data_IF_054032684174
#
_entry.id   IF_054032684174
#
_cell.length_a   1.000
_cell.length_b   1.000
_cell.length_c   1.000
_cell.angle_alpha   90.00
_cell.angle_beta   90.00
_cell.angle_gamma   90.00
#
_symmetry.space_group_name_H-M   'P 1'
#
loop_
_entity.id
_entity.type
_entity.pdbx_description
1 polymer ?
#
# COMPACT_ATOMS: atom_id res chain seq x y z
N UNK A 1 21.76 -17.14 65.62
CA UNK A 1 21.83 -16.02 64.01
C UNK A 1 20.78 -17.75 63.28
N UNK A 2 19.92 -17.84 63.12
CA UNK A 2 18.92 -16.97 62.48
C UNK A 2 19.37 -16.70 61.19
N UNK A 3 18.66 -17.05 59.99
CA UNK A 3 17.16 -16.43 59.50
C UNK A 3 16.54 -17.65 58.45
N UNK A 4 15.59 -18.34 58.04
CA UNK A 4 14.74 -18.90 57.32
C UNK A 4 14.53 -17.67 56.14
N UNK A 5 14.66 -18.28 54.97
CA UNK A 5 13.92 -17.68 53.61
C UNK A 5 13.13 -18.86 53.39
N UNK A 6 11.82 -18.65 52.96
CA UNK A 6 10.91 -17.26 53.24
C UNK A 6 10.32 -17.39 51.52
N UNK A 7 9.37 -17.86 51.41
CA UNK A 7 8.67 -18.14 50.01
C UNK A 7 8.22 -16.73 49.65
N UNK A 8 8.44 -15.89 48.45
CA UNK A 8 7.47 -14.76 48.10
C UNK A 8 6.86 -14.90 46.64
N UNK A 9 5.56 -15.74 46.48
CA UNK A 9 5.39 -15.80 45.69
C UNK A 9 4.57 -14.20 45.52
N UNK A 10 4.78 -13.88 44.05
CA UNK A 10 4.43 -12.26 43.47
C UNK A 10 3.00 -12.88 42.48
N UNK A 11 2.30 -12.66 43.09
CA UNK A 11 1.26 -12.28 41.94
C UNK A 11 0.95 -11.19 40.85
N UNK A 12 1.39 -11.21 39.64
CA UNK A 12 1.06 -10.50 38.72
C UNK A 12 -0.10 -10.76 38.07
N UNK A 13 -0.54 -10.16 38.87
CA UNK A 13 -2.66 -10.24 37.38
C UNK A 13 -2.32 -9.82 35.80
N UNK A 14 -1.69 -10.61 34.85
CA UNK A 14 -2.13 -10.44 33.77
C UNK A 14 -3.58 -10.42 33.18
N UNK A 15 -3.91 -8.97 33.12
CA UNK A 15 -4.94 -8.76 32.25
C UNK A 15 -4.88 -9.66 31.15
N UNK A 16 -5.99 -10.30 30.86
CA UNK A 16 -6.56 -11.29 30.05
C UNK A 16 -7.05 -10.22 29.07
N UNK A 17 -6.00 -9.55 28.21
CA UNK A 17 -6.80 -9.13 26.89
C UNK A 17 -6.67 -10.49 26.04
N UNK A 18 -7.70 -10.77 25.45
CA UNK A 18 -8.37 -11.47 24.87
C UNK A 18 -7.91 -11.54 23.65
N UNK A 19 -6.46 -12.38 23.24
CA UNK A 19 -5.78 -12.89 22.06
C UNK A 19 -6.74 -13.76 21.21
N UNK A 20 -7.55 -13.66 20.64
CA UNK A 20 -8.39 -14.70 19.54
C UNK A 20 -7.16 -15.20 18.98
N UNK A 21 -6.62 -16.57 19.29
CA UNK A 21 -5.80 -17.38 19.25
C UNK A 21 -6.06 -17.62 17.05
N UNK A 22 -5.31 -17.85 16.59
CA UNK A 22 -5.24 -17.90 15.08
C UNK A 22 -5.48 -19.62 14.97
N UNK A 23 -6.00 -20.12 15.12
CA UNK A 23 -5.85 -22.03 15.28
C UNK A 23 -6.68 -22.73 14.75
N UNK A 24 -7.17 -21.74 13.57
CA UNK A 24 -7.79 -22.93 12.43
C UNK A 24 -8.02 -22.24 11.34
N UNK A 25 -7.33 -21.24 10.32
CA UNK A 25 -7.27 -20.65 9.49
C UNK A 25 -7.20 -21.95 8.00
N UNK A 26 -7.32 -23.00 8.77
CA UNK A 26 -6.78 -24.65 7.65
C UNK A 26 -7.94 -25.80 7.06
N UNK A 27 -9.23 -25.27 7.32
CA UNK A 27 -9.92 -26.37 6.97
C UNK A 27 -11.43 -26.41 6.66
N UNK A 28 -11.81 -25.10 6.05
CA UNK A 28 -13.14 -24.28 5.90
C UNK A 28 -13.13 -24.40 4.35
N UNK A 29 -13.82 -25.50 3.39
CA UNK A 29 -13.69 -25.12 2.24
C UNK A 29 -15.09 -24.76 1.63
N UNK A 30 -15.02 -23.98 0.27
CA UNK A 30 -15.82 -23.14 0.17
C UNK A 30 -17.12 -23.85 0.15
N UNK A 31 -17.27 -25.51 -0.03
CA UNK A 31 -18.15 -26.33 -0.03
C UNK A 31 -19.33 -26.76 1.09
N UNK A 32 -18.81 -26.23 2.40
CA UNK A 32 -19.61 -25.97 3.61
C UNK A 32 -20.71 -24.65 3.46
N UNK A 33 -20.63 -23.79 2.46
CA UNK A 33 -21.42 -22.45 2.44
C UNK A 33 -22.40 -22.61 1.19
N UNK A 34 -23.92 -22.24 1.74
CA UNK A 34 -24.69 -22.91 1.06
C UNK A 34 -24.37 -22.29 -0.63
N UNK A 35 -25.07 -22.79 -1.19
CA UNK A 35 -24.79 -22.16 -2.85
C UNK A 35 -25.38 -20.97 -3.07
N UNK A 36 -26.34 -21.02 -2.26
CA UNK A 36 -27.41 -19.87 -2.55
C UNK A 36 -26.25 -18.38 -2.17
N UNK A 37 -25.67 -18.45 -0.70
CA UNK A 37 -24.79 -17.42 0.01
C UNK A 37 -23.69 -17.19 -0.87
N UNK A 38 -23.29 -18.49 -1.37
CA UNK A 38 -22.16 -18.53 -2.74
C UNK A 38 -21.95 -17.99 -3.69
N UNK A 39 -23.18 -17.63 -4.53
CA UNK A 39 -23.36 -17.61 -5.50
C UNK A 39 -23.19 -15.77 -5.80
N UNK A 40 -24.14 -15.27 -4.40
CA UNK A 40 -23.97 -14.15 -4.59
C UNK A 40 -22.92 -13.00 -3.86
N UNK A 41 -21.80 -13.82 -3.14
CA UNK A 41 -20.83 -13.16 -2.69
C UNK A 41 -19.40 -13.41 -3.85
N UNK A 42 -19.77 -14.21 -4.66
CA UNK A 42 -18.63 -14.37 -5.83
C UNK A 42 -18.66 -13.47 -6.84
N UNK A 43 -19.98 -12.99 -6.62
CA UNK A 43 -20.25 -11.87 -7.70
C UNK A 43 -19.25 -10.18 -7.22
N UNK A 44 -18.44 -10.75 -5.98
CA UNK A 44 -17.72 -9.57 -5.06
C UNK A 44 -16.77 -9.61 -5.94
N UNK A 45 -16.22 -10.60 -6.51
CA UNK A 45 -14.86 -10.55 -7.75
C UNK A 45 -15.14 -9.59 -8.89
N UNK A 46 -16.74 -9.16 -8.87
CA UNK A 46 -16.55 -8.42 -9.61
C UNK A 46 -16.93 -6.92 -9.77
N UNK A 47 -17.03 -6.88 -8.40
CA UNK A 47 -16.87 -5.32 -7.58
C UNK A 47 -15.81 -4.94 -6.88
N UNK A 48 -15.05 -5.52 -6.76
CA UNK A 48 -13.72 -5.24 -5.97
C UNK A 48 -12.62 -5.61 -7.17
N UNK A 49 -12.18 -4.41 -7.84
CA UNK A 49 -10.88 -4.73 -8.57
C UNK A 49 -9.49 -5.43 -7.90
N UNK A 50 -8.46 -5.58 -8.56
CA UNK A 50 -6.99 -6.19 -8.07
C UNK A 50 -6.40 -5.05 -7.31
N UNK A 51 -6.87 -4.04 -7.23
CA UNK A 51 -6.30 -2.91 -6.15
C UNK A 51 -7.11 -2.88 -5.00
N UNK A 52 -7.69 -3.46 -4.52
CA UNK A 52 -9.48 -3.74 -3.04
C UNK A 52 -9.98 -2.74 -3.64
N UNK A 53 -9.82 -1.81 -4.19
CA UNK A 53 -11.00 -0.88 -4.39
C UNK A 53 -12.82 -1.15 -4.86
N UNK A 54 -13.27 -0.45 -4.70
CA UNK A 54 -15.04 -1.01 -4.90
C UNK A 54 -15.12 -0.39 -6.29
N UNK A 55 -15.24 -0.82 -7.53
CA UNK A 55 -15.28 -0.11 -8.88
C UNK A 55 -17.02 -0.41 -9.49
N UNK A 56 -17.81 -0.84 -8.85
CA UNK A 56 -19.38 -0.82 -8.87
C UNK A 56 -19.98 -1.05 -7.91
N UNK A 57 -20.96 0.42 -7.16
CA UNK A 57 -21.03 0.35 -6.29
C UNK A 57 -23.00 0.17 -6.71
N UNK A 58 -22.94 -0.27 -7.76
CA UNK A 58 -24.75 -0.49 -8.35
C UNK A 58 -24.40 -2.41 -8.37
N UNK A 59 -23.63 -2.85 -8.35
CA UNK A 59 -23.63 -4.09 -8.21
C UNK A 59 -23.21 -4.93 -6.69
N UNK A 60 -22.56 -3.89 -6.19
CA UNK A 60 -22.78 -3.79 -4.70
C UNK A 60 -24.04 -3.69 -3.77
N UNK A 61 -24.75 -2.56 -4.68
CA UNK A 61 -26.23 -2.54 -3.81
C UNK A 61 -26.80 -3.83 -4.26
N UNK A 62 -27.10 -4.52 -5.48
CA UNK A 62 -27.62 -5.76 -5.76
C UNK A 62 -26.99 -6.95 -5.19
N UNK A 63 -25.63 -6.97 -4.72
CA UNK A 63 -25.28 -8.18 -4.17
C UNK A 63 -26.21 -8.32 -2.55
N UNK A 64 -26.09 -7.06 -2.08
CA UNK A 64 -26.48 -6.63 -0.61
C UNK A 64 -28.19 -6.70 -0.89
N UNK A 65 -29.02 -6.75 -1.78
CA UNK A 65 -30.19 -6.68 -2.22
C UNK A 65 -30.61 -8.45 -2.13
N UNK A 66 -29.95 -9.14 -2.97
CA UNK A 66 -29.99 -10.58 -3.07
C UNK A 66 -29.43 -11.50 -1.93
N UNK A 67 -28.30 -10.68 -1.18
CA UNK A 67 -27.75 -11.49 -0.04
C UNK A 67 -29.52 -11.62 0.90
N UNK A 68 -29.82 -9.98 1.38
CA UNK A 68 -30.89 -9.61 2.17
C UNK A 68 -32.39 -10.44 1.37
N UNK A 69 -32.59 -10.90 0.34
CA UNK A 69 -33.67 -11.87 0.00
C UNK A 69 -33.65 -13.00 0.07
N UNK A 70 -32.27 -13.90 0.56
CA UNK A 70 -32.16 -15.00 0.20
C UNK A 70 -33.26 -15.47 1.79
N UNK A 71 -34.05 -16.21 1.37
CA UNK A 71 -35.05 -16.97 2.91
C UNK A 71 -34.08 -17.95 3.28
N UNK A 72 -32.92 -17.57 4.48
CA UNK A 72 -32.47 -18.38 5.17
C UNK A 72 -32.51 -17.90 6.66
N UNK A 73 -32.21 -18.87 7.48
CA UNK A 73 -32.06 -18.71 8.95
C UNK A 73 -30.97 -17.32 8.70
N UNK A 74 -31.38 -16.53 10.17
CA UNK A 74 -30.50 -15.85 9.77
C UNK A 74 -28.34 -16.06 10.55
N UNK A 75 -28.81 -16.86 11.47
CA UNK A 75 -28.18 -17.66 11.90
C UNK A 75 -26.77 -18.33 11.14
N UNK A 76 -27.59 -19.17 10.13
CA UNK A 76 -27.13 -19.83 8.69
C UNK A 76 -26.58 -19.16 8.36
N UNK A 77 -26.95 -17.36 7.81
CA UNK A 77 -26.47 -16.78 6.88
C UNK A 77 -25.22 -15.92 7.36
N UNK A 78 -25.19 -15.60 8.34
CA UNK A 78 -23.97 -15.10 9.11
C UNK A 78 -23.27 -16.31 9.16
N UNK A 79 -23.20 -17.23 9.45
CA UNK A 79 -21.89 -18.23 9.64
C UNK A 79 -21.81 -18.80 8.39
N UNK A 80 -22.32 -18.56 7.40
CA UNK A 80 -22.01 -18.56 5.84
C UNK A 80 -20.96 -17.56 5.54
N UNK A 81 -21.33 -16.59 5.77
CA UNK A 81 -20.65 -15.41 5.46
C UNK A 81 -19.60 -15.52 6.00
N UNK A 82 -19.67 -15.67 7.26
CA UNK A 82 -18.09 -15.64 8.22
C UNK A 82 -16.91 -16.53 8.05
N UNK A 83 -17.52 -17.84 7.45
CA UNK A 83 -16.59 -19.12 6.90
C UNK A 83 -16.03 -18.21 5.50
N UNK A 84 -16.72 -17.79 4.86
CA UNK A 84 -16.23 -17.21 3.44
C UNK A 84 -15.00 -15.83 3.72
N UNK A 85 -15.57 -15.31 4.84
CA UNK A 85 -14.53 -13.97 5.09
C UNK A 85 -13.43 -15.22 5.48
N UNK A 86 -13.16 -16.00 6.63
CA UNK A 86 -12.25 -16.85 6.82
C UNK A 86 -11.23 -17.33 6.00
N UNK A 87 -12.03 -17.50 5.27
CA UNK A 87 -11.34 -18.17 3.88
C UNK A 87 -10.79 -17.81 2.97
N UNK A 88 -11.04 -15.94 2.82
CA UNK A 88 -9.86 -15.28 2.59
C UNK A 88 -8.81 -14.64 3.40
N UNK A 89 -9.31 -14.47 4.32
CA UNK A 89 -8.25 -14.35 5.05
C UNK A 89 -6.96 -15.62 5.48
N UNK A 90 -7.94 -16.78 4.98
CA UNK A 90 -6.82 -18.24 5.03
C UNK A 90 -5.66 -17.67 3.69
N UNK A 91 -6.26 -17.24 2.41
CA UNK A 91 -5.77 -17.14 0.94
C UNK A 91 -4.60 -16.05 1.74
N UNK A 92 -5.11 -15.28 2.22
CA UNK A 92 -3.92 -13.89 1.98
C UNK A 92 -2.83 -13.77 2.99
N UNK A 93 -2.94 -14.97 4.11
CA UNK A 93 -2.08 -15.47 4.86
C UNK A 93 -1.01 -16.87 4.21
N UNK A 94 -1.66 -16.97 2.97
CA UNK A 94 -1.07 -18.38 2.31
C UNK A 94 -0.18 -17.29 1.22
N UNK A 95 -0.90 -16.31 0.47
CA UNK A 95 0.24 -15.73 -0.25
C UNK A 95 1.21 -14.74 0.57
N UNK A 96 1.25 -14.37 1.69
CA UNK A 96 2.19 -13.42 2.59
C UNK A 96 2.94 -14.72 2.85
N UNK A 97 3.07 -15.96 3.43
CA UNK A 97 4.28 -16.85 3.61
C UNK A 97 4.66 -16.92 2.10
N UNK A 98 4.13 -16.93 0.86
CA UNK A 98 5.03 -17.36 -0.11
C UNK A 98 5.95 -16.31 -0.52
N UNK A 99 4.76 -14.56 -0.58
CA UNK A 99 6.02 -13.48 -0.70
C UNK A 99 7.31 -13.65 0.39
N UNK A 100 7.34 -14.43 1.57
CA UNK A 100 8.64 -13.94 2.58
C UNK A 100 9.44 -15.29 1.92
N UNK A 101 8.73 -16.63 1.53
CA UNK A 101 9.59 -17.53 0.80
C UNK A 101 10.58 -17.02 -0.41
N UNK A 102 9.44 -16.01 -1.10
CA UNK A 102 10.23 -15.59 -2.96
C UNK A 102 10.86 -14.26 -2.59
N UNK A 103 11.19 -13.56 -1.28
CA UNK A 103 11.86 -12.81 -1.23
C UNK A 103 13.30 -13.53 -0.31
N UNK A 104 13.09 -14.12 1.02
CA UNK A 104 14.35 -14.97 0.91
C UNK A 104 14.93 -15.48 -0.44
N UNK A 105 14.29 -16.10 -1.16
CA UNK A 105 15.30 -16.61 -2.57
C UNK A 105 15.65 -15.84 -3.14
N UNK A 106 14.97 -14.93 -3.76
CA UNK A 106 15.63 -13.52 -4.16
C UNK A 106 17.00 -13.43 -3.56
N UNK A 107 16.92 -12.63 -2.37
CA UNK A 107 18.21 -12.47 -1.42
C UNK A 107 19.21 -13.65 -1.26
N UNK A 108 18.86 -14.71 -1.58
CA UNK A 108 19.92 -15.87 -1.93
C UNK A 108 20.49 -15.65 -2.91
N UNK A 109 19.72 -16.16 -4.18
CA UNK A 109 20.22 -15.40 -5.22
C UNK A 109 20.94 -14.40 -5.58
N UNK A 110 20.65 -13.22 -5.44
CA UNK A 110 21.24 -12.05 -5.48
C UNK A 110 22.98 -12.26 -4.55
N UNK A 111 22.89 -12.68 -2.91
CA UNK A 111 24.10 -12.97 -2.68
C UNK A 111 24.92 -13.94 -2.92
N UNK A 112 23.96 -14.90 -3.68
CA UNK A 112 25.50 -16.02 -4.81
C UNK A 112 26.31 -15.30 -5.92
N UNK A 113 25.15 -14.39 -6.48
CA UNK A 113 25.54 -13.49 -7.95
C UNK A 113 26.52 -12.56 -7.65
N UNK A 114 26.09 -12.10 -5.94
CA UNK A 114 27.43 -10.86 -5.56
C UNK A 114 28.65 -11.84 -5.38
N UNK A 115 28.22 -12.91 -4.49
CA UNK A 115 29.54 -13.90 -4.23
C UNK A 115 30.49 -14.22 -5.85
N UNK A 116 29.70 -14.80 -6.24
CA UNK A 116 30.35 -15.16 -7.99
C UNK A 116 31.13 -13.46 -8.45
N UNK A 117 30.24 -12.93 -8.37
CA UNK A 117 31.15 -11.37 -8.80
C UNK A 117 32.18 -10.84 -8.26
N UNK A 118 32.23 -10.90 -7.38
CA UNK A 118 33.38 -10.74 -5.96
C UNK A 118 34.84 -12.07 -6.39
N UNK A 119 34.32 -12.99 -6.75
CA UNK A 119 35.17 -14.29 -6.93
C UNK A 119 35.75 -13.56 -8.49
N UNK A 120 35.01 -13.38 -9.24
CA UNK A 120 35.20 -13.33 -10.72
C UNK A 120 35.86 -12.29 -11.11
N UNK A 121 36.16 -11.40 -10.31
CA UNK A 121 37.12 -10.11 -9.42
C UNK A 121 38.41 -10.74 -9.02
N UNK A 122 38.57 -11.08 -8.83
CA UNK A 122 39.72 -11.43 -7.83
C UNK A 122 40.66 -12.58 -8.83
N UNK A 123 39.74 -13.73 -9.48
CA UNK A 123 40.24 -14.32 -10.29
C UNK A 123 41.13 -13.84 -11.55
N UNK A 124 40.30 -12.70 -11.74
CA UNK A 124 40.78 -11.87 -13.22
C UNK A 124 41.69 -11.33 -13.14
N UNK A 125 42.48 -10.99 -11.31
CA UNK A 125 42.93 -9.93 -10.95
C UNK A 125 42.63 -8.65 -11.50
N UNK A 126 41.94 -7.86 -11.59
CA UNK A 126 41.54 -7.05 -12.37
C UNK A 126 41.85 -5.58 -11.16
N UNK A 127 42.59 -4.89 -12.13
CA UNK A 127 43.47 -3.65 -11.87
C UNK A 127 41.87 -2.23 -11.85
N UNK A 128 41.80 -1.68 -11.06
CA UNK A 128 40.21 -1.07 -11.04
C UNK A 128 40.26 0.10 -11.96
N UNK A 129 41.72 0.66 -11.96
CA UNK A 129 42.60 1.66 -12.55
C UNK A 129 42.15 1.63 -14.21
N UNK A 130 42.35 0.58 -15.01
CA UNK A 130 41.73 -0.14 -16.51
C UNK A 130 40.52 -0.28 -16.95
N UNK A 131 39.50 0.68 -17.00
CA UNK A 131 38.49 0.24 -17.55
C UNK A 131 38.38 -0.27 -19.56
N UNK A 132 37.73 -1.21 -19.49
CA UNK A 132 37.21 -1.81 -20.63
C UNK A 132 37.04 -3.72 -20.52
N UNK A 133 36.51 -3.71 -21.98
CA UNK A 133 35.90 -4.91 -21.94
C UNK A 133 37.35 -6.39 -21.70
N UNK A 134 37.01 -6.84 -21.13
CA UNK A 134 38.26 -8.13 -20.41
C UNK A 134 38.36 -9.38 -21.04
N UNK A 135 37.16 -9.78 -21.04
CA UNK A 135 36.77 -10.95 -21.69
C UNK A 135 35.48 -10.92 -22.73
N UNK A 136 35.56 -10.94 -23.97
CA UNK A 136 34.56 -11.22 -25.30
C UNK A 136 34.45 -12.75 -25.48
N UNK A 137 33.20 -13.47 -25.28
CA UNK A 137 33.11 -14.82 -25.80
C UNK A 137 31.48 -15.17 -25.73
N UNK A 138 30.96 -16.21 -26.72
CA UNK A 138 29.67 -16.60 -27.65
C UNK A 138 28.78 -16.40 -26.50
N UNK A 139 28.92 -16.84 -25.11
CA UNK A 139 28.16 -17.33 -24.10
C UNK A 139 27.95 -15.75 -23.18
N UNK A 140 28.99 -14.78 -22.79
CA UNK A 140 29.03 -13.80 -21.70
C UNK A 140 30.25 -12.68 -22.40
N UNK A 141 29.95 -11.81 -22.53
CA UNK A 141 30.88 -10.21 -22.41
C UNK A 141 31.34 -9.94 -20.94
N UNK A 142 32.04 -9.70 -20.47
CA UNK A 142 32.77 -9.38 -19.13
C UNK A 142 33.98 -8.00 -19.20
N UNK A 143 32.68 -7.07 -18.95
CA UNK A 143 33.53 -5.73 -18.89
C UNK A 143 33.35 -5.16 -17.42
N UNK A 144 34.54 -3.35 -17.26
CA UNK A 144 33.51 -2.93 -16.61
C UNK A 144 33.86 -1.68 -16.85
N UNK A 145 31.89 -0.99 -16.22
CA UNK A 145 32.10 0.72 -17.02
C UNK A 145 32.53 1.44 -15.27
N UNK A 146 33.30 2.55 -15.74
CA UNK A 146 33.57 3.39 -15.25
C UNK A 146 32.67 4.06 -14.41
N UNK A 147 31.93 3.86 -13.03
CA UNK A 147 30.97 4.30 -12.53
C UNK A 147 31.01 5.64 -11.69
N UNK A 148 31.04 6.63 -12.06
CA UNK A 148 31.67 8.08 -11.05
C UNK A 148 30.53 8.45 -10.52
N UNK A 149 30.36 8.17 -8.85
CA UNK A 149 28.98 8.95 -8.34
C UNK A 149 29.59 9.55 -7.15
N UNK A 150 28.99 10.98 -7.02
CA UNK A 150 29.35 12.52 -6.49
C UNK A 150 28.40 12.30 -5.63
N UNK A 151 28.78 12.05 -3.75
CA UNK A 151 27.82 12.32 -3.06
C UNK A 151 28.02 14.25 -2.56
N UNK A 152 26.79 14.57 -3.22
CA UNK A 152 26.25 16.05 -3.00
C UNK A 152 25.42 16.55 -1.39
N UNK A 153 26.99 16.61 -0.72
CA UNK A 153 26.74 17.54 0.79
C UNK A 153 25.62 18.39 0.65
N UNK A 154 25.43 19.29 0.35
CA UNK A 154 24.88 20.38 0.34
C UNK A 154 24.34 20.61 -1.28
N UNK A 155 22.96 19.71 -1.78
CA UNK A 155 21.94 19.90 -3.27
C UNK A 155 21.79 21.17 -3.27
N UNK A 156 21.24 22.27 -2.21
CA UNK A 156 20.69 23.66 -2.44
C UNK A 156 22.02 24.34 -3.31
N UNK A 157 23.31 24.34 -3.45
CA UNK A 157 24.60 24.50 -3.41
C UNK A 157 25.19 24.55 -5.16
N UNK A 158 24.12 23.08 -5.58
CA UNK A 158 24.37 22.72 -6.88
C UNK A 158 23.45 23.88 -7.85
N UNK A 159 24.51 24.22 -9.18
CA UNK A 159 23.53 25.00 -9.77
C UNK A 159 22.39 24.20 -10.30
N UNK A 160 21.32 25.58 -10.12
CA UNK A 160 19.47 25.18 -10.86
C UNK A 160 19.52 24.22 -12.12
N UNK A 161 20.52 24.13 -13.00
CA UNK A 161 20.07 23.11 -14.18
C UNK A 161 20.03 21.58 -13.42
N UNK A 162 20.90 21.55 -12.65
CA UNK A 162 21.15 20.23 -11.44
C UNK A 162 20.26 19.89 -10.63
N UNK A 163 19.32 21.05 -10.04
CA UNK A 163 18.24 21.11 -9.23
C UNK A 163 16.98 19.94 -10.02
N UNK A 164 17.18 19.16 -8.76
CA UNK A 164 15.12 18.50 -9.61
C UNK A 164 14.55 19.36 -8.39
N UNK A 165 13.14 20.03 -8.82
CA UNK A 165 12.40 20.72 -8.40
C UNK A 165 11.70 19.56 -7.95
N UNK A 166 11.72 18.83 -6.78
CA UNK A 166 10.73 18.36 -6.77
C UNK A 166 8.93 18.96 -6.73
N UNK A 167 7.61 18.68 -7.24
CA UNK A 167 6.75 19.88 -7.43
C UNK A 167 6.59 19.29 -5.57
N UNK A 168 6.15 20.80 -4.97
CA UNK A 168 5.72 20.80 -3.28
C UNK A 168 4.31 21.02 -3.90
N UNK A 169 3.05 20.49 -3.21
CA UNK A 169 1.38 20.73 -3.05
C UNK A 169 1.85 21.57 -1.60
N UNK A 170 1.46 22.77 -2.09
CA UNK A 170 1.36 24.19 -1.29
C UNK A 170 0.18 23.86 -0.85
N UNK A 171 -0.05 24.18 1.02
CA UNK A 171 -1.55 23.87 2.14
C UNK A 171 -2.64 24.61 1.90
N UNK A 172 -3.21 24.51 1.86
CA UNK A 172 -4.47 25.37 0.91
C UNK A 172 -4.47 26.91 2.50
N UNK A 173 -3.63 26.65 3.98
CA UNK A 173 -3.38 27.64 4.60
C UNK A 173 -2.25 28.53 4.08
N UNK A 174 -1.18 27.85 3.79
CA UNK A 174 -0.15 29.02 3.15
C UNK A 174 -0.73 29.95 1.98
N UNK A 175 -1.92 29.01 0.76
CA UNK A 175 -2.26 29.74 -0.14
C UNK A 175 -2.91 30.98 1.07
N UNK A 176 -3.35 30.63 1.81
CA UNK A 176 -4.64 32.28 2.26
C UNK A 176 -3.58 33.09 2.99
N UNK A 177 -2.12 32.91 3.39
CA UNK A 177 -1.33 33.81 4.32
C UNK A 177 -0.32 34.55 3.17
N UNK A 178 -0.38 33.63 1.87
CA UNK A 178 1.01 33.98 1.15
C UNK A 178 1.04 34.09 -0.40
N UNK A 179 -0.68 33.70 -1.00
CA UNK A 179 -1.17 33.63 -2.18
C UNK A 179 -0.69 34.84 -2.83
N UNK A 180 -0.83 36.02 -2.85
CA UNK A 180 -0.26 37.08 -3.75
C UNK A 180 1.41 37.05 -3.62
N UNK A 181 2.25 36.29 -2.96
CA UNK A 181 3.51 35.96 -3.46
C UNK A 181 3.37 34.84 -4.48
N UNK A 182 2.87 33.98 -4.15
CA UNK A 182 3.01 32.64 -4.48
C UNK A 182 2.35 32.53 -6.31
N UNK A 183 1.48 33.58 -6.38
CA UNK A 183 1.23 33.75 -7.72
C UNK A 183 1.99 34.33 -8.65
N UNK A 184 3.07 35.26 -8.08
CA UNK A 184 3.68 35.82 -8.75
C UNK A 184 5.23 35.21 -9.39
N UNK A 185 5.46 34.16 -8.40
CA UNK A 185 6.48 32.63 -8.57
C UNK A 185 6.54 32.01 -9.98
N UNK A 186 7.81 31.87 -10.69
CA UNK A 186 7.95 31.42 -12.23
C UNK A 186 7.11 29.91 -11.97
N UNK A 187 6.20 29.32 -12.58
CA UNK A 187 6.15 27.71 -12.53
C UNK A 187 4.79 27.66 -11.82
N UNK A 188 4.63 28.68 -10.62
CA UNK A 188 3.02 28.00 -9.93
C UNK A 188 2.22 27.89 -11.21
N UNK A 189 1.77 27.02 -11.03
CA UNK A 189 0.21 26.49 -11.89
C UNK A 189 -0.20 26.24 -10.55
N UNK A 190 -2.32 26.86 -10.75
CA UNK A 190 -3.09 26.00 -9.79
C UNK A 190 -3.68 25.40 -10.76
N UNK A 191 -3.79 24.05 -9.89
CA UNK A 191 -5.48 23.24 -10.86
C UNK A 191 -6.38 23.86 -11.67
N UNK A 192 -6.91 23.84 -12.59
CA UNK A 192 -7.51 24.57 -13.31
C UNK A 192 -9.10 24.14 -12.92
N UNK A 193 -8.93 23.08 -12.66
CA UNK A 193 -10.06 21.76 -12.53
C UNK A 193 -10.56 22.08 -10.81
N UNK A 194 -9.48 22.27 -10.06
CA UNK A 194 -9.62 22.66 -8.46
C UNK A 194 -10.12 23.82 -8.31
N UNK A 195 -9.81 25.15 -8.81
CA UNK A 195 -10.48 26.37 -8.77
C UNK A 195 -11.41 27.09 -9.65
N UNK A 196 -12.02 25.93 -10.79
CA UNK A 196 -13.23 25.85 -11.19
C UNK A 196 -14.70 25.19 -10.22
N UNK A 197 -14.10 24.10 -9.53
CA UNK A 197 -14.80 22.97 -8.42
C UNK A 197 -14.93 24.21 -7.31
N UNK A 198 -14.17 24.75 -6.83
CA UNK A 198 -14.22 25.48 -5.62
C UNK A 198 -15.34 26.75 -6.03
N UNK A 199 -15.30 27.38 -7.26
CA UNK A 199 -16.47 28.49 -7.81
C UNK A 199 -17.65 27.59 -7.78
N UNK A 200 -17.43 26.91 -8.43
CA UNK A 200 -18.83 25.73 -8.59
C UNK A 200 -20.05 26.10 -7.49
N UNK A 201 -19.02 24.88 -6.55
CA UNK A 201 -19.28 24.95 -4.82
C UNK A 201 -19.38 26.47 -4.52
N UNK A 202 -18.88 27.06 -4.28
CA UNK A 202 -19.39 28.58 -3.34
C UNK A 202 -20.77 29.15 -4.41
N UNK A 203 -20.90 29.24 -5.42
CA UNK A 203 -21.97 29.58 -5.94
C UNK A 203 -23.08 28.26 -5.95
N UNK A 204 -23.09 27.36 -5.88
CA UNK A 204 -24.35 26.17 -5.41
C UNK A 204 -24.74 26.27 -3.72
N UNK A 205 -23.63 26.63 -3.04
CA UNK A 205 -23.85 27.45 -1.51
C UNK A 205 -24.76 28.68 -1.08
N UNK A 206 -24.45 29.30 -2.49
CA UNK A 206 -24.82 30.60 -2.14
C UNK A 206 -26.55 30.84 -2.84
N UNK A 207 -26.90 29.64 -3.26
CA UNK A 207 -28.33 29.33 -4.00
C UNK A 207 -28.98 28.68 -3.81
N UNK A 208 -28.78 27.88 -2.39
CA UNK A 208 -29.24 27.12 -1.36
C UNK A 208 -29.53 25.72 -1.74
N UNK A 209 -28.75 25.38 -2.99
CA UNK A 209 -28.91 24.08 -3.05
C UNK A 209 -28.34 22.98 -2.54
N UNK A 210 -28.75 21.71 -1.90
CA UNK A 210 -28.58 21.11 -0.78
C UNK A 210 -27.33 20.22 -1.42
N UNK A 211 -26.13 20.27 -1.16
CA UNK A 211 -25.61 19.43 -0.60
C UNK A 211 -25.12 17.28 -1.22
N UNK A 212 -25.71 17.05 -2.09
CA UNK A 212 -25.64 15.93 -2.61
C UNK A 212 -24.07 15.75 -3.91
N UNK A 213 -24.06 16.71 -5.05
CA UNK A 213 -23.36 16.92 -5.90
C UNK A 213 -21.87 17.73 -5.17
N UNK A 214 -22.11 18.51 -4.07
CA UNK A 214 -20.81 19.14 -3.60
C UNK A 214 -20.28 18.49 -2.88
N UNK A 215 -20.93 17.54 -1.98
CA UNK A 215 -20.26 16.53 -1.21
C UNK A 215 -19.57 15.91 -1.94
N UNK A 216 -19.58 14.87 -2.73
CA UNK A 216 -19.09 14.34 -3.73
C UNK A 216 -17.70 14.64 -4.15
N UNK A 217 -17.77 16.24 -4.76
CA UNK A 217 -16.64 16.47 -5.55
C UNK A 217 -15.64 17.13 -4.35
N UNK A 218 -15.95 17.35 -2.77
CA UNK A 218 -15.42 17.78 -1.62
C UNK A 218 -14.47 16.40 -1.60
N UNK A 219 -15.36 15.03 -1.20
CA UNK A 219 -14.48 13.66 -0.94
C UNK A 219 -14.14 13.83 -2.22
N UNK A 220 -14.04 13.36 -3.30
CA UNK A 220 -12.97 13.00 -4.52
C UNK A 220 -12.00 13.71 -4.81
N UNK A 221 -11.77 14.85 -4.40
CA UNK A 221 -10.49 15.90 -4.86
C UNK A 221 -10.09 16.36 -3.15
N UNK A 222 -10.09 15.41 -1.92
CA UNK A 222 -10.15 16.02 -0.66
C UNK A 222 -9.76 17.87 -0.71
N UNK A 223 -10.97 18.40 -0.66
CA UNK A 223 -10.84 19.69 -1.35
C UNK A 223 -11.11 20.43 0.38
N UNK A 224 -10.72 21.29 1.45
CA UNK A 224 -11.16 21.36 2.27
C UNK A 224 -12.23 22.86 2.58
N UNK A 225 -12.59 22.92 2.87
CA UNK A 225 -14.12 24.65 2.26
C UNK A 225 -13.86 25.08 3.97
N UNK A 226 -12.88 25.96 3.44
CA UNK A 226 -12.66 27.03 4.83
C UNK A 226 -14.52 28.25 4.37
#
# INVERSE_FOLDING_TARGET
MTVAAGAKATAAGEQTSSKVTPANYGRFTLYEIEDSVRSAIELLELVVDEHGEIVDEKLEGQILERLNQLNLAKELKATNVAVYIKSLWGQVSLLEQERIKLARREKSLAKKAEWLTKYLVSYLQLDPAKPGMLVSGLRANIGWRRSDSVEVIAPSRLPLPYQKASIAEVSDEELAKHGQVLRTLEGYRTDPRKDLLKKRIKAGLAKGRKYTHIARLVEKYNIQIN
#
